data_IF_042652020940
#
_entry.id   IF_042652020940
#
_cell.length_a   1.000
_cell.length_b   1.000
_cell.length_c   1.000
_cell.angle_alpha   90.00
_cell.angle_beta   90.00
_cell.angle_gamma   90.00
#
_symmetry.space_group_name_H-M   'P 1'
#
loop_
_entity.id
_entity.type
_entity.pdbx_description
1 polymer ?
#
# COMPACT_ATOMS: atom_id res chain seq x y z
N UNK A 1 -7.23 14.64 -5.10
CA UNK A 1 -6.08 13.06 -5.44
C UNK A 1 -5.77 12.81 -4.52
N UNK A 2 -5.74 11.24 -4.13
CA UNK A 2 -6.02 10.27 -3.39
C UNK A 2 -4.34 9.51 -3.49
N UNK A 3 -4.38 9.21 -2.27
CA UNK A 3 -2.86 8.21 -2.16
C UNK A 3 -2.55 7.01 -1.36
N UNK A 4 -2.22 5.99 -2.07
CA UNK A 4 -2.43 4.43 -1.81
C UNK A 4 -0.18 4.38 -1.44
N UNK A 5 -0.29 3.75 -0.36
CA UNK A 5 1.31 3.32 -0.03
C UNK A 5 0.60 1.62 -0.67
N UNK A 6 1.74 1.25 -1.36
CA UNK A 6 2.07 -0.30 -1.64
C UNK A 6 3.42 -0.63 -1.67
N UNK A 7 3.12 -1.61 -0.53
CA UNK A 7 4.77 -2.30 -0.39
C UNK A 7 4.43 -3.43 -0.68
N UNK A 8 3.39 -3.84 -1.55
CA UNK A 8 3.18 -5.91 -1.70
C UNK A 8 2.67 -6.05 -3.14
N UNK A 9 1.73 -6.74 -3.29
CA UNK A 9 1.73 -7.79 -4.50
C UNK A 9 1.32 -6.60 -5.92
N UNK A 10 0.31 -5.24 -5.06
CA UNK A 10 0.47 -4.32 -5.95
C UNK A 10 1.15 -3.12 -6.67
N UNK A 11 2.14 -3.49 -6.15
CA UNK A 11 3.64 -2.79 -6.44
C UNK A 11 3.83 -2.63 -8.06
N UNK A 12 4.74 -1.24 -8.53
CA UNK A 12 5.36 -1.63 -10.16
C UNK A 12 6.00 -2.76 -10.55
N UNK A 13 6.02 -3.59 -11.62
CA UNK A 13 6.37 -4.87 -11.99
C UNK A 13 6.27 -6.43 -11.00
N UNK A 14 5.25 -6.36 -10.41
CA UNK A 14 4.18 -7.20 -9.40
C UNK A 14 3.11 -8.17 -9.71
N UNK A 15 3.18 -8.87 -9.12
CA UNK A 15 1.54 -9.66 -10.10
C UNK A 15 0.58 -8.88 -10.33
N UNK A 16 0.22 -7.73 -9.15
CA UNK A 16 -1.41 -7.20 -9.38
C UNK A 16 -0.96 -6.21 -10.09
N UNK A 17 -0.05 -5.51 -10.76
CA UNK A 17 0.45 -4.12 -11.14
C UNK A 17 -0.91 -3.74 -11.64
N UNK A 18 -1.52 -4.95 -12.49
CA UNK A 18 -2.31 -4.46 -13.72
C UNK A 18 -3.60 -3.67 -12.90
N UNK A 19 -4.08 -4.03 -11.68
CA UNK A 19 -4.95 -3.29 -11.19
C UNK A 19 -4.79 -1.77 -10.65
N UNK A 20 -3.30 -1.50 -10.48
CA UNK A 20 -3.05 -0.12 -10.22
C UNK A 20 -2.94 0.53 -11.68
N UNK A 21 -2.72 -0.19 -12.79
CA UNK A 21 -2.79 0.58 -14.14
C UNK A 21 -4.07 0.76 -14.70
N UNK A 22 -4.93 0.11 -14.47
CA UNK A 22 -6.49 0.26 -14.58
C UNK A 22 -7.09 1.75 -13.83
N UNK A 23 -6.14 1.81 -12.93
CA UNK A 23 -6.55 2.98 -12.28
C UNK A 23 -6.07 4.24 -12.75
N UNK A 24 -5.43 4.28 -13.17
CA UNK A 24 -4.26 5.53 -13.85
C UNK A 24 -4.07 6.33 -12.67
N UNK A 25 -2.75 6.78 -12.73
CA UNK A 25 -1.96 7.58 -12.14
C UNK A 25 -0.37 7.73 -11.99
N UNK A 26 0.26 8.09 -10.99
CA UNK A 26 1.93 8.50 -10.76
C UNK A 26 2.46 7.99 -9.70
N UNK A 27 3.75 7.14 -9.49
CA UNK A 27 4.31 5.96 -8.67
C UNK A 27 5.57 7.09 -7.99
N UNK A 28 5.68 7.25 -6.52
CA UNK A 28 6.46 8.25 -6.09
C UNK A 28 7.18 6.87 -4.96
N UNK A 29 8.28 6.82 -4.85
CA UNK A 29 9.02 5.87 -3.77
C UNK A 29 9.03 6.51 -2.36
N UNK A 30 8.74 5.77 -1.48
CA UNK A 30 8.19 6.09 -0.02
C UNK A 30 8.54 5.09 0.63
N UNK A 31 8.56 5.59 2.14
CA UNK A 31 8.55 4.62 3.44
C UNK A 31 7.59 4.89 4.00
N UNK A 32 7.93 3.84 5.15
CA UNK A 32 6.82 3.90 6.15
C UNK A 32 7.10 3.06 7.59
N UNK A 33 6.57 3.53 8.71
CA UNK A 33 7.30 2.13 9.99
C UNK A 33 5.63 1.21 10.45
N UNK A 34 6.15 -0.15 10.41
CA UNK A 34 5.71 -0.93 10.53
C UNK A 34 6.42 -2.82 10.85
N UNK A 35 5.44 -3.64 10.67
CA UNK A 35 6.35 -4.77 11.10
C UNK A 35 5.63 -5.75 9.67
N UNK A 36 6.41 -6.37 9.48
CA UNK A 36 6.41 -7.39 8.56
C UNK A 36 5.43 -8.96 8.69
N UNK A 37 4.69 -9.69 8.88
CA UNK A 37 4.36 -10.56 9.40
C UNK A 37 3.80 -11.12 8.11
N UNK A 38 4.47 -12.75 8.15
CA UNK A 38 3.71 -13.97 7.08
C UNK A 38 1.93 -14.47 7.32
N UNK A 39 1.55 -13.29 7.06
CA UNK A 39 0.51 -13.30 7.09
C UNK A 39 -0.49 -12.45 6.10
N UNK A 40 -1.85 -12.86 6.03
CA UNK A 40 -2.00 -12.27 4.66
C UNK A 40 -2.32 -13.48 3.49
N UNK A 41 -3.30 -13.24 2.63
CA UNK A 41 -3.15 -13.78 1.46
C UNK A 41 -1.83 -13.91 0.59
N UNK A 42 -1.20 -12.13 0.52
CA UNK A 42 -0.33 -11.85 -0.62
C UNK A 42 0.96 -12.94 0.40
N UNK A 43 0.72 -13.40 1.88
CA UNK A 43 2.18 -14.11 2.07
C UNK A 43 2.26 -15.25 1.36
N UNK A 44 1.49 -16.25 0.56
CA UNK A 44 1.84 -17.35 0.19
C UNK A 44 2.44 -17.18 -1.11
N UNK A 45 2.40 -15.73 -1.37
CA UNK A 45 2.97 -15.22 -3.06
C UNK A 45 4.24 -14.50 -2.43
N UNK A 46 4.97 -15.11 -1.29
CA UNK A 46 6.49 -13.56 -0.94
C UNK A 46 5.75 -12.43 -0.14
N UNK A 47 4.94 -11.90 -0.78
CA UNK A 47 4.63 -10.72 0.04
C UNK A 47 3.86 -10.40 1.50
N UNK A 48 4.91 -10.49 2.48
CA UNK A 48 3.97 -10.62 3.95
C UNK A 48 3.25 -9.23 4.39
N UNK A 49 2.32 -9.40 4.87
CA UNK A 49 1.70 -8.46 5.28
C UNK A 49 2.11 -7.45 6.35
N UNK A 50 1.21 -6.05 6.18
CA UNK A 50 2.05 -5.05 7.42
C UNK A 50 1.03 -4.77 8.20
N UNK A 51 1.73 -4.40 9.48
CA UNK A 51 1.16 -3.98 11.10
C UNK A 51 1.99 -2.86 10.89
N UNK A 52 1.17 -1.63 11.30
CA UNK A 52 1.46 -0.63 11.68
C UNK A 52 2.03 -0.43 12.57
N UNK A 53 3.20 0.01 12.86
CA UNK A 53 4.29 0.30 13.92
C UNK A 53 5.11 1.26 14.28
N UNK A 54 4.84 2.28 15.45
CA UNK A 54 5.75 3.99 15.35
C UNK A 54 7.70 3.26 15.82
N UNK A 55 7.25 2.04 16.14
CA UNK A 55 8.82 1.36 16.93
C UNK A 55 9.07 0.46 16.14
N UNK A 56 8.38 0.55 14.83
CA UNK A 56 9.10 -0.42 14.11
C UNK A 56 10.19 -0.62 12.88
N UNK A 57 10.37 -1.43 11.89
CA UNK A 57 10.93 -1.28 11.20
C UNK A 57 10.71 -0.28 9.81
N UNK A 58 11.93 0.71 8.54
CA UNK A 58 11.46 1.17 8.36
C UNK A 58 10.62 -0.04 6.74
N UNK A 59 9.63 0.28 6.57
CA UNK A 59 9.13 -0.69 4.90
C UNK A 59 8.83 0.30 3.85
N UNK A 60 9.89 -0.18 2.92
CA UNK A 60 9.90 0.62 1.76
C UNK A 60 8.90 0.18 0.91
N UNK A 61 8.65 1.39 0.38
CA UNK A 61 7.80 0.79 -0.97
C UNK A 61 7.06 1.63 -1.92
N UNK A 62 6.05 2.26 -2.52
CA UNK A 62 6.05 3.46 -3.71
C UNK A 62 4.24 3.81 -2.85
N UNK A 63 4.07 5.16 -2.73
CA UNK A 63 2.70 5.71 -3.23
C UNK A 63 2.61 5.84 -4.69
N UNK A 64 1.25 5.25 -4.87
CA UNK A 64 0.30 5.34 -5.74
C UNK A 64 -0.27 7.18 -5.77
N UNK A 65 -0.19 7.80 -6.91
CA UNK A 65 -1.41 8.79 -6.55
C UNK A 65 -2.44 9.07 -7.93
N UNK A 66 -3.51 9.14 -7.67
CA UNK A 66 -4.46 9.19 -8.47
C UNK A 66 -6.02 9.86 -8.54
N UNK A 67 -6.33 10.94 -8.65
CA UNK A 67 -7.54 11.32 -8.94
C UNK A 67 -8.96 10.26 -8.91
N UNK A 68 -8.79 8.89 -9.45
CA UNK A 68 -9.33 8.19 -9.92
C UNK A 68 -10.13 7.16 -8.65
N UNK A 69 -9.41 7.47 -7.67
CA UNK A 69 -9.72 6.01 -6.79
C UNK A 69 -10.91 6.51 -6.08
N UNK A 70 -11.71 7.28 -5.69
CA UNK A 70 -13.09 7.80 -5.52
C UNK A 70 -13.87 6.61 -6.04
N UNK A 71 -13.69 6.33 -7.31
CA UNK A 71 -14.26 5.24 -7.66
C UNK A 71 -13.75 3.55 -7.73
N UNK A 72 -12.45 3.59 -7.27
CA UNK A 72 -12.09 2.20 -7.39
C UNK A 72 -11.38 1.55 -6.36
N UNK A 73 -11.81 2.58 -4.48
CA UNK A 73 -11.84 1.79 -3.19
C UNK A 73 -12.44 0.89 -3.01
N UNK A 74 -13.75 0.85 -3.07
CA UNK A 74 -14.33 -0.29 -2.98
C UNK A 74 -13.77 -1.71 -3.72
N UNK A 75 -13.43 -1.65 -4.63
CA UNK A 75 -12.46 -2.36 -5.51
C UNK A 75 -11.70 -3.55 -5.43
N UNK A 76 -10.72 -1.99 -4.47
CA UNK A 76 -9.38 -2.72 -3.98
C UNK A 76 -9.64 -3.26 -2.41
N UNK A 77 -10.67 -2.57 -2.07
CA UNK A 77 -11.51 -3.32 -0.51
C UNK A 77 -11.53 -4.63 -0.45
N UNK A 78 -12.03 -4.81 -1.56
CA UNK A 78 -12.89 -6.69 -1.98
C UNK A 78 -11.86 -7.57 -2.04
N UNK A 79 -10.57 -6.52 -3.12
CA UNK A 79 -9.63 -7.61 -4.10
C UNK A 79 -8.84 -8.00 -2.50
N UNK A 80 -8.22 -6.93 -1.79
CA UNK A 80 -7.33 -7.30 -0.30
C UNK A 80 -8.15 -8.04 0.84
N UNK A 81 -10.04 -7.91 0.69
CA UNK A 81 -10.25 -9.04 1.22
C UNK A 81 -10.60 -8.61 2.68
N UNK A 82 -11.01 -9.90 3.43
CA UNK A 82 -11.29 -9.78 4.65
C UNK A 82 -9.65 -9.65 5.66
N UNK A 83 -8.78 -9.72 5.38
CA UNK A 83 -7.59 -10.09 5.97
C UNK A 83 -6.52 -8.72 6.37
N UNK A 84 -7.08 -7.71 5.19
CA UNK A 84 -6.70 -6.74 5.16
C UNK A 84 -8.02 -5.63 6.00
N UNK A 85 -7.39 -4.29 6.27
CA UNK A 85 -7.92 -3.23 6.21
C UNK A 85 -7.60 -1.80 5.86
N UNK A 86 -8.27 -0.96 5.29
CA UNK A 86 -7.44 0.12 4.42
C UNK A 86 -6.97 1.25 5.65
N UNK A 87 -5.94 1.81 6.14
CA UNK A 87 -5.97 2.97 7.28
C UNK A 87 -5.13 3.94 6.53
N UNK A 88 -5.19 5.22 6.66
CA UNK A 88 -5.33 6.31 6.80
C UNK A 88 -3.74 6.16 7.48
N UNK A 89 -2.63 6.66 7.03
CA UNK A 89 -1.17 6.83 7.90
C UNK A 89 -0.34 7.92 7.12
N UNK A 90 0.45 8.02 7.69
CA UNK A 90 2.17 9.21 7.32
C UNK A 90 2.63 8.23 6.27
N UNK A 91 3.60 8.75 5.34
CA UNK A 91 4.52 7.76 4.54
C UNK A 91 5.39 9.29 4.34
N UNK A 92 6.98 8.78 4.43
CA UNK A 92 7.94 9.58 4.19
C UNK A 92 7.83 9.13 2.88
N UNK A 93 8.58 10.40 1.76
CA UNK A 93 8.27 10.00 0.15
C UNK A 93 10.08 10.32 0.09
N UNK A 94 10.85 9.82 -1.21
CA UNK A 94 12.06 9.65 -1.31
C UNK A 94 13.28 10.92 -0.76
N UNK A 95 12.06 11.81 -0.99
CA UNK A 95 12.54 13.95 -0.54
C UNK A 95 12.60 14.25 0.82
N UNK A 96 12.43 12.93 2.13
CA UNK A 96 12.48 12.96 3.28
C UNK A 96 10.74 14.37 3.58
N UNK A 97 10.28 14.22 2.61
CA UNK A 97 8.64 14.82 3.06
C UNK A 97 7.71 14.24 3.53
N UNK A 98 7.20 14.05 4.29
CA UNK A 98 5.66 13.54 5.09
C UNK A 98 4.41 13.74 4.12
N UNK A 99 3.48 12.45 3.95
CA UNK A 99 2.32 13.04 3.28
C UNK A 99 1.40 11.99 3.54
N UNK A 100 0.12 11.97 3.70
CA UNK A 100 -0.65 11.12 4.26
C UNK A 100 -1.13 10.18 3.26
N UNK A 101 -1.29 9.40 2.92
CA UNK A 101 -1.40 7.98 1.98
C UNK A 101 -2.31 6.74 3.00
N UNK A 102 -3.11 6.11 2.54
CA UNK A 102 -3.79 5.02 2.31
C UNK A 102 -2.60 3.65 2.67
N UNK A 103 -3.01 2.76 3.09
CA UNK A 103 -2.48 1.29 3.30
C UNK A 103 -3.42 0.51 3.70
N UNK A 104 -3.09 -0.66 2.91
CA UNK A 104 -3.41 -2.08 2.99
C UNK A 104 -2.87 -2.76 4.50
N UNK A 105 -3.03 -2.75 5.85
CA UNK A 105 -2.11 -3.00 6.76
C UNK A 105 -3.46 -4.50 7.19
N UNK A 106 -2.50 -5.48 7.50
CA UNK A 106 -3.50 -6.66 8.44
C UNK A 106 -4.22 -6.13 9.34
N UNK A 107 -5.16 -6.84 9.45
CA UNK A 107 -6.41 -6.74 11.23
C UNK A 107 -5.53 -7.11 12.36
#
# INVERSE_FOLDING_TARGET
MEHLFVYGTLGPGRPNEHVMLNIGGTWQSASLKGRLAQAGWGAQMGFPGLVLADDGNVIEGFVFSSGNFHAHWAALDEFEGAEYQRVLTQVTLADGSVMEACVYALR
#
